data_IF_928091695461
#
_entry.id   IF_928091695461
#
_cell.length_a   1.000
_cell.length_b   1.000
_cell.length_c   1.000
_cell.angle_alpha   90.00
_cell.angle_beta   90.00
_cell.angle_gamma   90.00
#
_symmetry.space_group_name_H-M   'P 1'
#
loop_
_entity.id
_entity.type
_entity.pdbx_description
1 polymer ?
#
# COMPACT_ATOMS: atom_id res chain seq x y z
N UNK A 1 5.14 33.90 -3.04
CA UNK A 1 4.42 32.74 -2.50
C UNK A 1 4.63 31.89 -3.70
N UNK A 2 5.30 30.66 -3.50
CA UNK A 2 5.11 30.23 -4.55
C UNK A 2 3.58 29.22 -4.79
N UNK A 3 2.69 29.44 -5.26
CA UNK A 3 1.17 28.70 -5.26
C UNK A 3 1.53 27.58 -6.15
N UNK A 4 1.29 26.64 -5.02
CA UNK A 4 1.34 25.02 -5.49
C UNK A 4 -0.04 24.75 -6.25
N UNK A 5 0.44 24.14 -7.30
CA UNK A 5 -1.19 24.00 -7.98
C UNK A 5 -1.50 22.82 -6.89
N UNK A 6 -3.09 23.12 -6.84
CA UNK A 6 -4.06 22.08 -6.18
C UNK A 6 -3.70 20.91 -6.47
N UNK A 7 -3.12 19.61 -5.50
CA UNK A 7 -3.38 18.21 -5.82
C UNK A 7 -4.42 17.70 -6.26
N UNK A 8 -5.10 17.47 -7.56
CA UNK A 8 -5.71 16.85 -8.05
C UNK A 8 -6.22 15.31 -7.78
N UNK A 9 -7.41 15.13 -7.49
CA UNK A 9 -8.12 13.82 -6.89
C UNK A 9 -8.64 13.28 -8.81
N UNK A 10 -8.09 12.25 -8.56
CA UNK A 10 -8.88 11.71 -9.87
C UNK A 10 -9.62 10.69 -9.30
N UNK A 11 -10.40 10.13 -10.55
CA UNK A 11 -11.25 9.09 -10.17
C UNK A 11 -10.68 7.69 -10.67
N UNK A 12 -10.90 6.61 -10.24
CA UNK A 12 -11.20 5.53 -10.75
C UNK A 12 -11.40 5.31 -12.28
N UNK A 13 -10.46 4.71 -13.13
CA UNK A 13 -10.80 4.70 -14.60
C UNK A 13 -9.67 4.15 -15.48
N UNK A 14 -10.48 3.66 -17.00
CA UNK A 14 -9.12 2.91 -17.33
C UNK A 14 -7.72 3.73 -17.25
N UNK A 15 -7.50 5.08 -18.03
CA UNK A 15 -6.69 5.97 -17.94
C UNK A 15 -6.07 6.13 -16.44
N UNK A 16 -6.85 6.61 -15.68
CA UNK A 16 -5.77 6.02 -14.31
C UNK A 16 -5.16 4.86 -14.06
N UNK A 17 -5.90 3.51 -14.02
CA UNK A 17 -5.17 2.67 -13.72
C UNK A 17 -4.08 2.18 -15.18
N UNK A 18 -3.82 2.64 -16.08
CA UNK A 18 -2.60 2.82 -16.82
C UNK A 18 -1.82 3.44 -16.44
N UNK A 19 -2.10 4.67 -15.84
CA UNK A 19 -1.22 5.77 -15.28
C UNK A 19 -0.71 5.24 -13.85
N UNK A 20 -1.56 3.96 -13.19
CA UNK A 20 -0.79 3.70 -11.84
C UNK A 20 0.18 2.40 -12.44
N UNK A 21 -0.51 1.63 -13.15
CA UNK A 21 0.55 0.69 -13.70
C UNK A 21 1.83 0.79 -14.67
N UNK A 22 1.92 2.18 -15.07
CA UNK A 22 3.35 3.04 -15.77
C UNK A 22 3.64 4.32 -15.01
N UNK A 23 3.84 4.40 -13.88
CA UNK A 23 4.24 5.48 -13.40
C UNK A 23 5.68 6.33 -13.75
N UNK A 24 6.01 5.42 -14.07
CA UNK A 24 7.17 6.42 -14.76
C UNK A 24 7.76 6.13 -16.44
N UNK A 25 6.54 5.83 -17.25
CA UNK A 25 7.12 6.18 -18.49
C UNK A 25 7.26 7.41 -18.74
N UNK A 26 7.02 8.81 -18.06
CA UNK A 26 7.28 9.95 -18.41
C UNK A 26 9.10 10.47 -17.86
N UNK A 27 9.22 9.30 -17.74
CA UNK A 27 11.00 9.63 -16.88
C UNK A 27 11.75 9.03 -17.85
N UNK A 28 12.82 9.49 -17.89
CA UNK A 28 14.14 9.48 -18.88
C UNK A 28 14.57 7.85 -18.36
N UNK A 29 14.90 7.06 -19.50
CA UNK A 29 15.29 5.52 -18.88
C UNK A 29 16.21 5.76 -17.80
N UNK A 30 17.48 6.75 -17.84
CA UNK A 30 18.47 6.88 -16.72
C UNK A 30 17.82 6.72 -15.61
N UNK A 31 16.67 7.77 -15.32
CA UNK A 31 16.48 8.13 -13.72
C UNK A 31 16.45 6.72 -13.08
N UNK A 32 15.54 5.54 -13.49
CA UNK A 32 14.96 4.72 -12.54
C UNK A 32 14.77 3.27 -13.25
N UNK A 33 16.22 2.71 -13.57
CA UNK A 33 16.55 2.09 -14.49
C UNK A 33 15.72 0.59 -13.74
N UNK A 34 15.62 0.21 -12.52
CA UNK A 34 15.35 -0.55 -11.67
C UNK A 34 13.66 -0.73 -11.42
N UNK A 35 13.05 0.30 -11.24
CA UNK A 35 11.92 0.94 -11.40
C UNK A 35 10.85 0.02 -12.93
N UNK A 36 11.73 0.53 -13.87
CA UNK A 36 11.48 0.06 -15.08
C UNK A 36 11.66 -1.62 -15.56
N UNK A 37 12.57 -2.07 -14.66
CA UNK A 37 13.53 -2.89 -15.43
C UNK A 37 11.94 -4.20 -14.84
N UNK A 38 11.28 -3.71 -13.55
CA UNK A 38 10.24 -4.68 -13.08
C UNK A 38 8.89 -4.53 -13.42
N UNK A 39 8.44 -3.09 -13.96
CA UNK A 39 7.34 -2.51 -14.48
C UNK A 39 6.34 -3.39 -13.46
N UNK A 40 6.72 -3.25 -12.13
CA UNK A 40 5.65 -3.93 -10.90
C UNK A 40 4.90 -2.60 -10.07
N UNK A 41 3.91 -1.69 -10.03
CA UNK A 41 4.17 -0.52 -9.30
C UNK A 41 3.51 -1.12 -8.09
N UNK A 42 3.73 -0.78 -7.34
CA UNK A 42 2.84 -0.34 -5.37
C UNK A 42 1.95 0.54 -5.09
N UNK A 43 0.72 0.46 -5.40
CA UNK A 43 -0.50 1.38 -5.11
C UNK A 43 -1.11 1.02 -3.80
N UNK A 44 -0.53 2.24 -2.70
CA UNK A 44 -1.83 2.04 -1.71
C UNK A 44 -3.15 2.53 -1.83
N UNK A 45 -3.86 1.49 -0.97
CA UNK A 45 -5.79 1.73 -0.90
C UNK A 45 -5.70 2.46 0.81
N UNK A 46 -5.95 3.83 0.96
CA UNK A 46 -6.41 3.95 2.29
C UNK A 46 -7.85 3.83 2.65
N UNK A 47 -8.45 2.96 3.60
CA UNK A 47 -9.72 3.26 3.72
C UNK A 47 -9.71 3.85 5.41
N UNK A 48 -10.85 4.82 5.73
CA UNK A 48 -11.17 4.90 6.56
C UNK A 48 -10.44 5.91 7.57
N UNK A 49 -8.70 6.59 6.72
CA UNK A 49 -7.95 7.07 7.43
C UNK A 49 -8.21 8.37 8.37
N UNK A 50 -8.76 8.78 8.64
CA UNK A 50 -8.94 10.22 8.66
C UNK A 50 -7.83 10.79 9.80
N UNK A 51 -7.15 10.63 10.43
CA UNK A 51 -5.83 11.36 11.15
C UNK A 51 -5.10 11.93 10.67
N UNK A 52 -5.06 13.17 9.69
CA UNK A 52 -3.81 14.22 9.41
C UNK A 52 -2.44 13.57 9.72
N UNK A 53 -2.03 13.32 10.92
CA UNK A 53 -0.80 12.84 11.50
C UNK A 53 -0.22 11.50 11.08
N UNK A 54 -0.91 10.33 10.90
CA UNK A 54 -0.85 9.50 10.10
C UNK A 54 -0.92 9.45 8.32
N UNK A 55 -1.84 10.37 8.02
CA UNK A 55 -1.75 10.47 6.48
C UNK A 55 -0.47 10.87 6.33
N UNK A 56 0.08 11.93 6.82
CA UNK A 56 1.21 12.57 6.18
C UNK A 56 2.74 11.67 6.65
N UNK A 57 2.59 10.83 7.57
CA UNK A 57 3.46 9.75 7.52
C UNK A 57 3.54 8.30 6.57
N UNK A 58 2.14 8.22 6.71
CA UNK A 58 1.63 7.09 5.97
C UNK A 58 2.82 7.72 3.87
N UNK A 59 2.06 8.94 4.04
CA UNK A 59 2.46 9.38 2.35
C UNK A 59 4.06 9.48 2.38
N UNK A 60 5.10 10.10 3.49
CA UNK A 60 5.90 10.24 4.03
C UNK A 60 7.25 8.73 3.68
N UNK A 61 6.15 7.24 4.12
CA UNK A 61 6.64 5.96 3.98
C UNK A 61 6.69 5.82 2.74
N UNK A 62 5.41 6.43 2.04
CA UNK A 62 5.07 5.73 0.91
C UNK A 62 5.65 6.11 -0.77
N UNK A 63 6.61 7.28 -0.35
CA UNK A 63 7.50 8.12 -1.16
C UNK A 63 8.73 7.64 -1.24
N UNK A 64 9.06 7.22 0.64
CA UNK A 64 10.20 6.50 0.71
C UNK A 64 10.42 5.22 -0.07
N UNK A 65 9.57 4.38 0.00
CA UNK A 65 9.56 2.92 -0.65
C UNK A 65 8.45 3.10 -2.15
N UNK A 66 8.70 4.18 -2.84
CA UNK A 66 8.59 4.05 -4.46
C UNK A 66 7.28 3.76 -4.43
N UNK A 67 5.89 3.99 -3.65
CA UNK A 67 4.84 3.73 -4.36
C UNK A 67 4.33 4.72 -5.18
N UNK A 68 3.52 4.30 -6.14
CA UNK A 68 3.24 4.62 -7.30
C UNK A 68 2.48 6.04 -7.27
N UNK A 69 1.56 5.57 -6.29
CA UNK A 69 0.19 6.33 -6.43
C UNK A 69 -0.87 5.83 -4.69
N UNK A 70 -1.74 7.11 -4.43
CA UNK A 70 -2.78 6.46 -3.31
C UNK A 70 -3.85 6.86 -3.66
N UNK A 71 -4.69 5.68 -3.59
CA UNK A 71 -6.05 5.41 -3.79
C UNK A 71 -6.80 5.74 -2.52
N UNK A 72 -7.97 6.32 -2.26
CA UNK A 72 -8.60 6.82 -1.04
C UNK A 72 -10.06 6.03 -1.95
N UNK A 73 -10.30 5.43 -0.37
CA UNK A 73 -11.68 4.51 -0.27
C UNK A 73 -13.08 5.69 -0.56
N UNK A 74 -13.95 5.40 -0.94
CA UNK A 74 -15.09 6.07 -1.25
C UNK A 74 -15.84 6.65 0.27
N UNK A 75 -14.74 5.56 1.45
CA UNK A 75 -15.69 5.84 2.95
C UNK A 75 -14.64 7.03 3.23
N UNK A 76 -14.94 7.68 4.17
CA UNK A 76 -14.01 9.08 4.83
C UNK A 76 -13.02 8.87 5.09
N UNK A 77 -11.95 9.81 4.37
CA UNK A 77 -10.57 10.12 4.33
C UNK A 77 -10.43 11.20 4.51
N UNK A 78 -9.06 11.50 4.84
CA UNK A 78 -8.06 12.39 5.33
C UNK A 78 -7.80 13.29 3.36
N UNK A 79 -8.02 14.45 2.82
CA UNK A 79 -7.76 14.58 1.64
C UNK A 79 -6.56 15.48 1.68
N UNK A 80 -5.95 15.49 0.44
CA UNK A 80 -4.55 16.06 0.58
C UNK A 80 -4.55 17.56 0.78
N UNK A 81 -3.86 18.37 1.42
CA UNK A 81 -4.09 19.50 1.99
C UNK A 81 -3.04 20.54 2.07
N UNK A 82 -2.49 21.28 2.25
CA UNK A 82 -1.34 22.55 2.59
C UNK A 82 -0.50 21.82 4.14
N UNK A 83 -1.54 21.63 5.27
CA UNK A 83 -1.41 21.04 6.29
C UNK A 83 -0.23 19.79 6.08
N UNK A 84 -1.33 18.59 5.27
CA UNK A 84 -0.45 17.13 5.17
C UNK A 84 0.57 17.30 4.32
N UNK A 85 0.70 18.53 3.22
CA UNK A 85 2.51 18.83 2.49
C UNK A 85 3.43 18.95 3.73
N UNK A 86 3.10 19.90 4.32
CA UNK A 86 3.83 20.13 5.90
C UNK A 86 4.50 18.94 6.46
N UNK A 87 3.57 18.12 6.83
CA UNK A 87 3.32 16.74 7.81
C UNK A 87 4.16 15.69 7.45
N UNK A 88 4.31 15.51 5.50
CA UNK A 88 4.56 14.50 4.96
C UNK A 88 5.78 14.83 4.51
N UNK A 89 6.98 16.30 4.55
CA UNK A 89 7.71 16.98 4.33
C UNK A 89 7.83 17.22 2.14
N UNK A 90 6.92 17.20 2.16
CA UNK A 90 7.24 17.30 0.49
C UNK A 90 7.25 16.09 -0.24
N UNK A 91 6.71 15.06 0.46
CA UNK A 91 6.12 13.53 0.06
C UNK A 91 4.88 13.87 -1.17
N UNK A 92 4.09 14.23 0.21
CA UNK A 92 2.39 14.62 -0.79
C UNK A 92 2.84 14.91 -2.49
N UNK A 93 3.58 15.57 -3.03
CA UNK A 93 3.78 16.48 -4.02
C UNK A 93 4.16 15.11 -5.36
N UNK A 94 4.70 14.21 -4.58
CA UNK A 94 5.59 12.74 -4.92
C UNK A 94 4.49 11.87 -5.88
N UNK A 95 3.79 11.77 -5.23
CA UNK A 95 2.36 11.04 -5.29
C UNK A 95 1.08 11.17 -5.57
N UNK A 96 0.42 10.66 -6.75
CA UNK A 96 -0.56 10.76 -7.66
C UNK A 96 -1.43 9.94 -6.82
N UNK A 97 -2.58 11.17 -6.09
CA UNK A 97 -3.80 10.41 -5.61
C UNK A 97 -4.71 9.96 -6.51
N UNK A 98 -5.65 9.37 -6.09
CA UNK A 98 -6.71 8.74 -6.77
C UNK A 98 -8.21 8.38 -6.12
N UNK A 99 -9.49 8.40 -6.25
CA UNK A 99 -10.77 8.16 -5.47
C UNK A 99 -11.43 7.37 -5.91
N UNK A 100 -11.92 6.13 -5.25
CA UNK A 100 -13.21 5.41 -5.57
C UNK A 100 -14.20 5.58 -5.21
N UNK A 101 -15.16 5.66 -6.91
CA UNK A 101 -16.72 6.23 -6.12
C UNK A 101 -17.54 4.95 -6.37
N UNK A 102 -17.10 3.46 -6.60
CA UNK A 102 -17.70 2.68 -6.56
C UNK A 102 -16.78 1.55 -6.18
N UNK A 103 -16.67 1.02 -4.56
CA UNK A 103 -15.89 0.14 -3.95
C UNK A 103 -15.74 -1.09 -4.73
N UNK A 104 -16.57 -1.93 -5.27
CA UNK A 104 -16.67 -3.18 -5.69
C UNK A 104 -16.63 -3.14 -7.01
N UNK A 105 -17.17 -1.63 -8.01
CA UNK A 105 -16.81 -1.60 -9.40
C UNK A 105 -15.49 -1.76 -9.84
N UNK A 106 -14.62 -0.36 -9.10
CA UNK A 106 -13.26 0.14 -8.60
C UNK A 106 -12.29 -1.16 -8.99
N UNK A 107 -12.81 -1.76 -7.55
CA UNK A 107 -11.93 -2.93 -7.10
C UNK A 107 -11.62 -3.91 -8.29
N UNK A 108 -12.74 -4.11 -8.63
CA UNK A 108 -12.74 -5.26 -9.94
C UNK A 108 -11.91 -4.99 -11.03
N UNK A 109 -12.30 -3.58 -11.20
CA UNK A 109 -11.50 -2.63 -12.53
C UNK A 109 -10.01 -3.24 -12.21
N UNK A 110 -9.62 -3.09 -11.12
CA UNK A 110 -8.00 -3.14 -10.89
C UNK A 110 -7.49 -4.70 -10.53
N UNK A 111 -8.29 -5.21 -10.08
CA UNK A 111 -8.27 -7.31 -10.11
C UNK A 111 -8.39 -6.99 -11.96
N UNK A 112 -8.97 -7.08 -12.67
CA UNK A 112 -9.01 -6.78 -14.25
C UNK A 112 -7.67 -6.33 -14.75
N UNK A 113 -7.49 -5.68 -14.21
CA UNK A 113 -6.07 -4.83 -14.97
C UNK A 113 -5.25 -5.63 -14.91
N UNK A 114 -4.84 -6.43 -13.52
CA UNK A 114 -3.72 -7.28 -13.00
C UNK A 114 -3.35 -7.70 -11.98
N UNK A 115 -4.15 -6.45 -11.28
CA UNK A 115 -3.32 -5.87 -9.93
C UNK A 115 -3.79 -6.71 -8.88
N UNK A 116 -2.55 -7.26 -7.91
CA UNK A 116 -2.71 -7.94 -7.18
C UNK A 116 -3.26 -7.40 -5.78
N UNK A 117 -4.52 -7.70 -5.30
CA UNK A 117 -5.04 -6.63 -4.05
C UNK A 117 -4.92 -7.12 -2.67
N UNK A 118 -4.24 -6.99 -1.93
CA UNK A 118 -3.39 -7.68 -0.60
C UNK A 118 -4.29 -6.57 0.45
N UNK A 119 -4.74 -6.59 1.32
CA UNK A 119 -5.59 -6.39 2.33
C UNK A 119 -4.87 -6.59 3.37
N UNK A 120 -5.26 -5.46 4.58
CA UNK A 120 -4.65 -6.16 5.86
C UNK A 120 -5.29 -5.97 6.87
N UNK A 121 -5.86 -7.60 8.07
CA UNK A 121 -6.85 -7.53 8.79
C UNK A 121 -6.57 -8.36 9.67
N UNK A 122 -6.68 -7.77 11.02
CA UNK A 122 -6.65 -8.76 11.91
C UNK A 122 -7.35 -9.72 12.33
N UNK A 123 -6.95 -10.98 13.02
CA UNK A 123 -8.27 -11.87 13.03
C UNK A 123 -9.86 -11.58 13.40
N UNK A 124 -9.83 -11.12 14.35
CA UNK A 124 -11.32 -10.65 14.91
C UNK A 124 -12.15 -9.71 13.84
N UNK A 125 -11.42 -9.18 12.90
CA UNK A 125 -12.42 -8.18 11.91
C UNK A 125 -12.12 -9.18 10.85
N UNK A 126 -11.76 -10.09 10.75
CA UNK A 126 -11.92 -11.33 9.40
C UNK A 126 -13.25 -11.48 8.38
N UNK A 127 -13.99 -11.21 7.57
CA UNK A 127 -14.77 -11.85 6.92
C UNK A 127 -15.11 -13.61 7.26
N UNK A 128 -16.50 -13.95 7.03
CA UNK A 128 -16.93 -15.36 6.72
C UNK A 128 -15.92 -15.84 5.62
N UNK A 129 -14.83 -17.51 5.88
CA UNK A 129 -14.30 -18.24 4.88
C UNK A 129 -13.49 -17.54 4.49
N UNK A 130 -12.79 -16.22 4.97
CA UNK A 130 -11.16 -15.45 5.28
C UNK A 130 -10.55 -15.99 5.66
N UNK A 131 -9.31 -16.03 5.51
CA UNK A 131 -8.15 -16.36 6.52
C UNK A 131 -7.11 -15.10 6.65
N UNK A 132 -6.65 -14.62 7.67
CA UNK A 132 -5.49 -13.29 7.78
C UNK A 132 -4.37 -14.39 7.83
N UNK A 133 -3.19 -14.12 7.00
CA UNK A 133 -1.93 -14.87 6.84
C UNK A 133 -1.01 -13.98 7.63
N UNK A 134 -0.31 -14.35 8.90
CA UNK A 134 0.51 -13.97 9.25
C UNK A 134 1.77 -13.58 8.07
N UNK A 135 1.99 -12.32 7.95
CA UNK A 135 3.16 -11.90 7.00
C UNK A 135 4.52 -12.72 7.07
N UNK A 136 4.85 -13.37 8.69
CA UNK A 136 5.97 -14.08 8.75
C UNK A 136 5.94 -15.43 7.99
N UNK A 137 4.69 -15.63 7.46
CA UNK A 137 4.53 -16.89 6.55
C UNK A 137 4.24 -16.74 4.83
N UNK A 138 4.50 -15.19 4.85
CA UNK A 138 4.36 -14.97 3.32
C UNK A 138 5.59 -15.41 2.85
N UNK A 139 4.81 -16.06 1.39
CA UNK A 139 5.98 -16.67 0.60
C UNK A 139 6.13 -15.47 -0.98
N UNK A 140 7.17 -15.34 -1.38
CA UNK A 140 7.77 -14.20 -2.64
C UNK A 140 6.84 -14.82 -3.70
N UNK A 141 6.24 -16.05 -4.40
CA UNK A 141 5.31 -16.36 -5.33
C UNK A 141 3.73 -15.40 -5.16
N UNK A 142 3.76 -15.75 -3.93
CA UNK A 142 2.24 -15.17 -2.84
C UNK A 142 1.95 -13.88 -3.79
N UNK A 143 3.25 -12.87 -3.72
CA UNK A 143 3.48 -11.53 -4.21
C UNK A 143 3.39 -11.29 -5.28
N UNK A 144 4.04 -12.57 -6.07
CA UNK A 144 4.05 -12.48 -7.48
C UNK A 144 5.37 -11.70 -7.87
N UNK A 145 6.52 -12.08 -7.01
CA UNK A 145 7.63 -10.77 -6.69
C UNK A 145 8.44 -11.91 -7.76
N UNK A 146 8.83 -12.63 -7.99
CA UNK A 146 9.81 -13.73 -8.53
C UNK A 146 9.10 -13.37 -10.48
N UNK A 147 10.21 -13.27 -11.24
CA UNK A 147 10.78 -12.87 -12.36
C UNK A 147 11.64 -14.20 -13.24
N UNK A 148 11.32 -15.03 -12.26
CA UNK A 148 11.75 -16.29 -12.31
C UNK A 148 11.35 -17.05 -14.23
N UNK A 149 11.83 -16.80 -14.99
CA UNK A 149 12.16 -17.31 -15.75
C UNK A 149 11.51 -18.98 -16.29
N UNK A 150 11.73 -19.02 -15.29
CA UNK A 150 11.96 -20.47 -15.05
C UNK A 150 10.46 -21.29 -14.44
N UNK A 151 9.71 -20.32 -13.53
CA UNK A 151 8.46 -20.16 -12.86
C UNK A 151 7.09 -20.24 -13.87
N UNK A 152 7.52 -19.29 -14.66
CA UNK A 152 6.16 -18.95 -16.01
C UNK A 152 5.20 -17.94 -15.03
N UNK A 153 5.72 -17.30 -13.99
CA UNK A 153 5.08 -16.47 -13.41
C UNK A 153 5.34 -15.26 -14.01
N UNK A 154 4.64 -13.99 -14.57
CA UNK A 154 4.78 -12.85 -14.46
C UNK A 154 4.77 -11.59 -13.05
N UNK A 155 5.43 -10.88 -12.86
CA UNK A 155 5.33 -9.82 -11.87
C UNK A 155 3.98 -8.97 -11.69
N UNK A 156 3.63 -9.07 -10.76
CA UNK A 156 2.01 -8.41 -10.94
C UNK A 156 2.10 -7.08 -10.22
N UNK A 157 1.28 -5.77 -10.73
CA UNK A 157 1.39 -4.69 -9.71
C UNK A 157 0.44 -4.92 -8.81
N UNK A 158 0.59 -4.22 -7.34
CA UNK A 158 0.11 -4.76 -5.94
C UNK A 158 -0.73 -3.36 -5.65
N UNK A 159 -1.81 -3.40 -5.06
CA UNK A 159 -2.42 -2.55 -4.22
C UNK A 159 -2.51 -3.13 -2.90
N UNK A 160 -1.66 -2.41 -2.07
CA UNK A 160 -1.62 -2.77 -0.21
C UNK A 160 -3.07 -1.51 0.13
N UNK A 161 -3.82 -2.37 0.78
CA UNK A 161 -5.01 -2.08 1.34
C UNK A 161 -5.03 -1.69 2.92
N UNK A 162 -5.02 -0.97 3.51
CA UNK A 162 -4.95 -0.39 4.84
C UNK A 162 -6.00 0.32 5.06
N UNK A 163 -6.24 -0.26 6.49
CA UNK A 163 -8.11 0.27 6.99
C UNK A 163 -7.40 1.23 8.47
N UNK A 164 -8.68 2.41 8.92
CA UNK A 164 -7.88 2.57 9.94
C UNK A 164 -7.64 2.07 11.50
N UNK A 165 -7.05 2.22 12.34
CA UNK A 165 -6.61 1.58 13.34
C UNK A 165 -7.95 0.90 14.17
N UNK A 166 -9.14 1.67 14.40
CA UNK A 166 -10.27 1.61 14.98
C UNK A 166 -11.65 0.75 14.15
N UNK A 167 -11.26 0.85 12.72
CA UNK A 167 -12.35 0.23 11.78
C UNK A 167 -11.78 -0.58 10.97
N UNK A 168 -10.75 -0.92 10.88
CA UNK A 168 -9.80 -2.19 9.79
C UNK A 168 -10.70 -1.03 8.44
N UNK A 169 -10.34 -2.16 7.64
CA UNK A 169 -10.93 -2.11 6.29
C UNK A 169 -12.31 -2.81 6.35
N UNK A 170 -13.45 -1.74 5.33
CA UNK A 170 -14.70 -1.94 5.11
C UNK A 170 -14.70 -3.35 4.37
N UNK A 171 -16.04 -3.96 4.57
CA UNK A 171 -16.00 -5.14 4.34
C UNK A 171 -16.27 -5.15 2.88
N UNK A 172 -16.55 -4.34 2.00
CA UNK A 172 -16.49 -4.33 0.56
C UNK A 172 -15.15 -4.52 0.09
N UNK A 173 -14.10 -4.10 0.91
CA UNK A 173 -12.81 -4.29 0.29
C UNK A 173 -11.92 -5.32 0.87
N UNK A 174 -12.08 -5.98 1.70
CA UNK A 174 -11.75 -7.25 2.36
C UNK A 174 -11.93 -8.53 1.51
N UNK A 175 -13.65 -8.37 1.32
CA UNK A 175 -14.11 -9.32 0.40
C UNK A 175 -13.64 -8.75 -1.27
N UNK A 176 -13.03 -7.98 -1.83
CA UNK A 176 -12.54 -7.58 -2.72
C UNK A 176 -10.80 -8.28 -2.53
N UNK A 177 -10.06 -8.24 -1.90
CA UNK A 177 -8.85 -8.64 -1.85
C UNK A 177 -8.59 -10.26 -1.96
N UNK A 178 -7.97 -10.17 -2.93
CA UNK A 178 -6.78 -11.47 -3.43
C UNK A 178 -6.37 -12.11 -1.80
N UNK A 179 -5.55 -11.28 -1.15
CA UNK A 179 -4.99 -11.80 -0.29
C UNK A 179 -5.09 -11.00 1.41
N UNK A 180 -5.38 -11.74 2.42
CA UNK A 180 -5.58 -11.21 3.76
C UNK A 180 -3.83 -11.07 4.72
N UNK A 181 -3.41 -10.02 5.07
CA UNK A 181 -2.51 -10.34 5.58
C UNK A 181 -2.61 -9.27 7.46
N UNK A 182 -1.89 -9.93 7.96
CA UNK A 182 -1.72 -9.47 9.34
C UNK A 182 -0.23 -9.60 9.43
N UNK A 183 0.17 -8.32 10.86
CA UNK A 183 1.50 -8.43 11.35
C UNK A 183 1.47 -8.99 12.54
N UNK A 184 2.37 -10.29 12.79
CA UNK A 184 1.84 -10.61 14.03
C UNK A 184 2.15 -10.08 15.34
N UNK A 185 1.39 -9.93 16.47
CA UNK A 185 2.37 -9.28 17.49
C UNK A 185 1.92 -10.18 18.79
N UNK A 186 2.67 -9.71 19.97
CA UNK A 186 2.59 -10.25 20.81
C UNK A 186 1.48 -10.77 21.41
N UNK A 187 0.30 -9.27 21.43
CA UNK A 187 -1.23 -9.69 21.70
C UNK A 187 -1.95 -10.69 21.07
N UNK A 188 -1.29 -11.20 19.87
CA UNK A 188 -2.39 -12.00 19.14
C UNK A 188 -3.06 -13.14 19.63
N UNK A 189 -2.13 -13.91 21.01
CA UNK A 189 -1.91 -14.71 21.85
C UNK A 189 -3.49 -14.67 22.97
N UNK A 190 -4.77 -14.75 22.96
CA UNK A 190 -5.77 -14.90 23.71
C UNK A 190 -5.33 -15.37 24.80
N UNK A 191 -4.43 -16.96 25.24
CA UNK A 191 -4.11 -17.01 26.61
C UNK A 191 -3.12 -16.01 26.83
N UNK A 192 -2.26 -15.22 26.53
CA UNK A 192 -1.32 -14.16 27.07
C UNK A 192 -2.31 -12.98 27.77
N UNK A 193 -3.28 -12.93 26.63
CA UNK A 193 -4.47 -11.49 27.40
C UNK A 193 -5.00 -12.15 28.75
N UNK A 194 -5.46 -13.01 28.69
CA UNK A 194 -6.00 -13.40 30.05
C UNK A 194 -5.14 -13.28 31.17
N UNK A 195 -4.20 -13.50 30.89
CA UNK A 195 -2.65 -13.95 32.40
C UNK A 195 -2.17 -12.06 32.56
N UNK A 196 -2.39 -11.13 31.65
CA UNK A 196 -1.71 -10.12 32.48
C UNK A 196 -2.86 -9.26 32.64
N UNK A 197 -2.29 -8.34 33.81
CA UNK A 197 -3.59 -7.35 33.90
C UNK A 197 -3.72 -6.10 33.22
N UNK A 198 -2.63 -5.67 32.50
CA UNK A 198 -2.53 -4.94 31.47
C UNK A 198 -3.14 -5.10 30.31
N UNK A 199 -3.75 -4.35 29.36
CA UNK A 199 -4.46 -4.76 28.16
C UNK A 199 -3.04 -4.15 27.09
N UNK A 200 -2.54 -5.51 26.36
CA UNK A 200 -1.65 -5.23 25.30
C UNK A 200 -2.41 -4.53 24.56
N UNK A 201 -1.86 -3.84 23.80
CA UNK A 201 -2.34 -3.43 22.43
C UNK A 201 -2.43 -4.80 21.17
N UNK A 202 -3.49 -5.09 20.71
CA UNK A 202 -3.66 -5.81 19.63
C UNK A 202 -3.69 -5.23 18.37
N UNK A 203 -3.34 -4.10 18.13
CA UNK A 203 -2.68 -3.75 16.85
C UNK A 203 -1.72 -2.72 16.94
N UNK A 204 -0.93 -2.36 15.42
CA UNK A 204 -0.45 -1.37 15.27
C UNK A 204 -1.26 -0.12 15.16
N UNK A 205 -0.53 1.29 15.14
CA UNK A 205 -0.93 2.32 14.81
C UNK A 205 -0.31 1.94 13.17
N UNK A 206 -1.40 2.90 12.01
CA UNK A 206 -2.01 2.42 10.74
C UNK A 206 -0.22 2.84 10.01
N UNK A 207 -0.26 3.70 10.26
CA UNK A 207 1.31 4.41 9.68
C UNK A 207 2.47 3.90 9.79
N UNK A 208 2.92 2.99 11.45
CA UNK A 208 3.91 2.37 11.54
C UNK A 208 3.75 1.20 10.88
N UNK A 209 2.05 0.36 10.71
CA UNK A 209 2.14 -0.72 10.14
C UNK A 209 2.64 -0.77 8.33
N UNK A 210 1.99 0.37 8.50
CA UNK A 210 2.14 0.37 6.71
C UNK A 210 3.47 0.71 6.46
N UNK A 211 4.29 1.18 7.29
CA UNK A 211 5.93 1.43 6.63
C UNK A 211 6.35 -0.03 6.56
N UNK A 212 6.09 -0.97 7.71
CA UNK A 212 6.57 -2.43 8.22
C UNK A 212 6.29 -2.87 6.58
N UNK A 213 4.74 -3.33 6.27
CA UNK A 213 4.24 -3.82 5.61
C UNK A 213 5.19 -3.38 4.05
N UNK A 214 5.45 -2.05 3.68
CA UNK A 214 5.81 -1.69 2.55
C UNK A 214 7.35 -1.88 2.58
N UNK A 215 8.07 -1.82 3.60
CA UNK A 215 9.69 -2.81 3.63
C UNK A 215 9.44 -4.64 3.39
N UNK A 216 8.86 -4.71 3.96
CA UNK A 216 8.61 -5.97 4.01
C UNK A 216 7.94 -6.71 2.55
N UNK A 217 7.10 -6.05 1.98
CA UNK A 217 6.86 -6.24 0.25
C UNK A 217 8.00 -5.87 -0.64
N UNK A 218 8.62 -4.76 -0.20
CA UNK A 218 9.91 -4.02 -1.26
C UNK A 218 11.26 -5.39 -0.94
N UNK A 219 10.90 -5.34 -0.12
CA UNK A 219 11.96 -6.83 -0.08
C UNK A 219 11.74 -8.20 -0.54
N UNK A 220 10.28 -8.59 -0.34
CA UNK A 220 10.22 -9.92 -1.48
C UNK A 220 10.13 -9.27 -2.77
N UNK A 221 9.54 -8.38 -3.45
CA UNK A 221 9.53 -8.08 -4.22
C UNK A 221 10.69 -7.95 -4.93
N UNK A 222 11.36 -7.04 -4.28
CA UNK A 222 13.24 -6.40 -5.52
C UNK A 222 14.53 -7.34 -4.56
N UNK A 223 13.86 -8.20 -3.92
CA UNK A 223 15.02 -8.98 -3.13
C UNK A 223 16.67 -8.32 -2.96
N UNK A 224 17.35 -9.32 -3.72
CA UNK A 224 19.01 -8.73 -3.41
C UNK A 224 19.32 -7.28 -4.18
N UNK A 225 18.72 -7.05 -4.92
CA UNK A 225 18.57 -5.96 -5.47
C UNK A 225 18.47 -4.62 -4.91
N UNK A 226 16.74 -5.02 -3.78
CA UNK A 226 16.20 -3.66 -2.96
C UNK A 226 17.83 -3.72 -1.89
N UNK A 227 18.61 -4.66 -1.33
CA UNK A 227 19.44 -4.24 -0.18
C UNK A 227 20.64 -3.86 -0.82
N UNK A 228 21.36 -4.01 -2.13
CA UNK A 228 21.91 -3.40 -2.45
C UNK A 228 22.57 -2.46 -2.87
N UNK A 229 21.55 -1.80 -3.94
CA UNK A 229 21.43 -0.98 -4.90
C UNK A 229 20.57 -0.34 -3.41
N UNK A 230 20.90 1.15 -2.78
CA UNK A 230 20.23 2.29 -2.31
C UNK A 230 19.59 3.02 -2.82
N UNK A 231 19.74 2.50 -4.41
CA UNK A 231 19.01 3.73 -5.27
C UNK A 231 17.74 3.03 -5.87
N UNK A 232 16.47 2.77 -4.92
CA UNK A 232 15.13 3.12 -5.32
C UNK A 232 14.84 3.91 -6.20
N UNK A 233 15.95 5.38 -5.66
CA UNK A 233 15.68 6.91 -5.94
C UNK A 233 16.83 7.20 -6.13
N UNK A 234 17.70 7.48 -6.96
CA UNK A 234 19.02 7.87 -7.40
C UNK A 234 18.13 9.42 -8.00
N UNK A 235 17.66 10.16 -7.04
CA UNK A 235 18.24 11.57 -7.64
C UNK A 235 19.37 12.47 -7.32
N UNK A 236 19.88 11.73 -8.62
CA UNK A 236 21.31 12.71 -8.92
C UNK A 236 20.55 14.18 -9.34
N UNK A 237 21.52 15.00 -8.76
CA UNK A 237 20.96 16.51 -8.37
C UNK A 237 21.23 16.58 -10.20
#
# INVERSE_FOLDING_TARGET
MLEVSPITIQTISDLSIKDMLFPWNDLSDYCLPHAKKYNRPTVLLLDHVMDIMNFGSILRSAAFFGVSAVILSTAPCVSPSPLISKLSVGAMESIRFYRLTDTVMDMKSLSKAGFLIVGTCGENQLPPNKVSKPTSFLHPNEVFANNDNNTGVSPRPLVLALGSESRGLSENILNSCDLLLRIPGFGDSTKFNHCVSQSIPSSLNVAVATGILLYQLTMYRHGYEAANKSSFILHTK
#
